data_IF_057906654310
#
_entry.id   IF_057906654310
#
_cell.length_a   1.000
_cell.length_b   1.000
_cell.length_c   1.000
_cell.angle_alpha   90.00
_cell.angle_beta   90.00
_cell.angle_gamma   90.00
#
_symmetry.space_group_name_H-M   'P 1'
#
loop_
_entity.id
_entity.type
_entity.pdbx_description
1 polymer ?
#
# COMPACT_ATOMS: atom_id res chain seq x y z
N UNK A 1 1.75 15.50 11.03
CA UNK A 1 2.99 14.96 10.14
C UNK A 1 3.22 13.46 9.66
N UNK A 2 2.90 12.80 10.43
CA UNK A 2 3.32 11.22 10.78
C UNK A 2 2.31 10.84 9.75
N UNK A 3 0.90 11.17 9.11
CA UNK A 3 -0.19 11.07 8.51
C UNK A 3 0.74 11.18 6.99
N UNK A 4 0.91 12.32 6.94
CA UNK A 4 1.73 12.85 5.10
C UNK A 4 2.58 12.03 4.61
N UNK A 5 3.17 11.50 5.47
CA UNK A 5 4.88 10.67 5.16
C UNK A 5 4.44 9.03 4.66
N UNK A 6 3.09 8.74 5.26
CA UNK A 6 2.67 7.65 5.54
C UNK A 6 1.86 7.18 3.80
N UNK A 7 1.16 8.34 3.93
CA UNK A 7 0.29 8.16 2.68
C UNK A 7 1.22 8.72 1.63
N UNK A 8 2.42 9.37 1.46
CA UNK A 8 3.39 9.56 0.24
C UNK A 8 4.03 7.92 0.10
N UNK A 9 4.50 7.04 0.94
CA UNK A 9 4.90 6.06 0.92
C UNK A 9 4.04 4.98 0.46
N UNK A 10 2.93 5.35 0.64
CA UNK A 10 2.04 4.40 0.20
C UNK A 10 1.67 4.87 -1.99
N UNK A 11 1.54 6.23 -1.79
CA UNK A 11 1.97 6.57 -3.43
C UNK A 11 2.74 6.37 -4.03
N UNK A 12 3.95 6.30 -2.88
CA UNK A 12 5.72 6.12 -3.97
C UNK A 12 5.37 4.66 -4.66
N UNK A 13 4.88 3.92 -3.20
CA UNK A 13 4.44 1.91 -3.84
C UNK A 13 4.51 1.86 -5.14
N UNK A 14 2.89 2.31 -5.27
CA UNK A 14 1.85 2.24 -5.98
C UNK A 14 2.28 3.32 -7.56
N UNK A 15 3.12 4.29 -7.22
CA UNK A 15 3.27 4.47 -8.63
C UNK A 15 4.85 3.95 -9.04
N UNK A 16 5.58 2.98 -8.61
CA UNK A 16 6.14 2.39 -8.64
C UNK A 16 5.50 1.25 -9.21
N UNK A 17 4.92 0.37 -8.36
CA UNK A 17 3.96 -0.89 -8.61
C UNK A 17 3.51 -0.86 -10.33
N UNK A 18 2.51 0.64 -10.65
CA UNK A 18 1.88 0.46 -12.29
C UNK A 18 3.05 1.32 -13.01
N UNK A 19 3.69 1.77 -12.54
CA UNK A 19 4.97 2.97 -13.74
C UNK A 19 4.39 3.80 -14.27
N UNK A 20 3.30 4.27 -13.68
CA UNK A 20 2.26 5.20 -14.33
C UNK A 20 2.14 6.68 -13.27
N UNK A 21 2.23 7.64 -13.76
CA UNK A 21 1.68 9.28 -12.84
C UNK A 21 0.01 8.70 -12.01
N UNK A 22 0.29 9.47 -11.00
CA UNK A 22 -1.26 9.38 -10.07
C UNK A 22 -2.59 9.43 -11.30
N UNK A 23 -3.27 8.86 -11.39
CA UNK A 23 -4.82 8.99 -11.86
C UNK A 23 -5.35 9.85 -11.22
N UNK A 24 -6.15 11.36 -11.99
CA UNK A 24 -6.64 12.34 -11.49
C UNK A 24 -7.92 11.56 -10.34
N UNK A 25 -8.51 10.29 -10.40
CA UNK A 25 -9.77 9.29 -9.46
C UNK A 25 -8.60 8.80 -8.56
N UNK A 26 -9.16 7.93 -7.46
CA UNK A 26 -8.39 7.55 -6.35
C UNK A 26 -8.48 6.16 -6.83
N UNK A 27 -7.54 5.82 -8.03
CA UNK A 27 -7.95 4.39 -8.27
C UNK A 27 -6.82 3.42 -7.72
N UNK A 28 -5.82 3.61 -7.06
CA UNK A 28 -4.68 3.52 -6.49
C UNK A 28 -5.03 3.38 -4.70
N UNK A 29 -6.25 3.67 -4.48
CA UNK A 29 -6.46 3.89 -3.02
C UNK A 29 -5.42 4.84 -1.96
N UNK A 30 -5.24 6.19 -2.68
CA UNK A 30 -4.35 6.98 -2.17
C UNK A 30 -5.18 7.72 -1.35
N UNK A 31 -6.60 8.11 -1.76
CA UNK A 31 -7.36 8.58 -0.82
C UNK A 31 -8.22 7.90 -0.01
N UNK A 32 -8.44 6.68 0.11
CA UNK A 32 -8.67 5.85 0.72
C UNK A 32 -7.95 4.99 2.11
N UNK A 33 -6.52 5.72 1.62
CA UNK A 33 -5.42 5.49 2.68
C UNK A 33 -5.35 7.10 3.66
N UNK A 34 -5.18 8.08 2.95
CA UNK A 34 -5.26 9.18 3.58
C UNK A 34 -6.60 9.24 4.66
N UNK A 35 -7.83 8.98 4.27
CA UNK A 35 -8.49 9.13 4.81
C UNK A 35 -9.08 7.77 6.25
N UNK A 36 -8.19 6.50 6.01
CA UNK A 36 -8.21 5.67 6.96
C UNK A 36 -7.11 6.38 8.04
N UNK A 37 -6.11 7.11 7.34
CA UNK A 37 -5.05 7.36 8.41
C UNK A 37 -5.46 8.55 9.37
N UNK A 38 -6.63 9.78 8.65
CA UNK A 38 -7.51 10.52 9.31
C UNK A 38 -8.08 10.29 10.50
N UNK A 39 -8.98 9.42 10.05
CA UNK A 39 -10.08 8.68 10.81
C UNK A 39 -9.36 8.06 12.41
N UNK A 40 -8.55 7.25 11.54
CA UNK A 40 -7.60 6.67 12.75
C UNK A 40 -6.73 7.76 13.91
N UNK A 41 -6.50 8.53 13.74
CA UNK A 41 -5.49 9.73 14.10
C UNK A 41 -6.73 11.12 14.61
N UNK A 42 -8.00 11.31 14.32
CA UNK A 42 -9.09 12.17 14.87
C UNK A 42 -10.15 11.55 15.43
N UNK A 43 -9.50 10.42 16.15
CA UNK A 43 -10.48 9.80 16.86
C UNK A 43 -12.37 9.88 16.20
N UNK A 44 -12.88 10.79 14.95
CA UNK A 44 -14.07 10.68 14.24
C UNK A 44 -14.46 8.96 14.59
N UNK A 45 -14.14 8.10 15.03
CA UNK A 45 -15.28 6.81 14.90
C UNK A 45 -16.52 6.95 14.23
N UNK A 46 -17.05 6.77 12.68
CA UNK A 46 -18.27 6.51 12.63
C UNK A 46 -17.65 4.75 12.20
N UNK A 47 -18.66 4.08 12.70
CA UNK A 47 -18.91 2.58 12.26
C UNK A 47 -19.06 2.08 11.29
N UNK A 48 -18.24 1.28 10.81
CA UNK A 48 -18.36 1.06 9.59
C UNK A 48 -17.21 1.53 8.21
N UNK A 49 -16.99 3.00 8.42
CA UNK A 49 -16.07 3.71 7.96
C UNK A 49 -14.67 3.18 7.75
N UNK A 50 -13.85 3.05 8.85
CA UNK A 50 -12.71 2.50 8.94
C UNK A 50 -12.57 1.00 8.30
N UNK A 51 -13.48 -0.13 8.18
CA UNK A 51 -13.33 -1.13 7.70
C UNK A 51 -14.18 -1.30 6.16
N UNK A 52 -14.56 -0.17 5.60
CA UNK A 52 -15.07 0.52 3.97
C UNK A 52 -13.47 0.77 3.65
N UNK A 53 -12.84 1.56 4.67
CA UNK A 53 -11.21 2.64 3.94
C UNK A 53 -10.13 1.02 3.82
N UNK A 54 -10.26 0.22 5.03
CA UNK A 54 -9.33 -0.64 4.93
C UNK A 54 -9.47 -1.81 4.07
N UNK A 55 -10.42 -2.61 3.73
CA UNK A 55 -11.40 -3.03 2.44
C UNK A 55 -10.37 -2.80 1.15
N UNK A 56 -10.90 -1.47 1.30
CA UNK A 56 -10.58 -0.45 -0.08
C UNK A 56 -9.19 -0.82 -0.28
N UNK A 57 -7.94 -0.29 0.47
CA UNK A 57 -6.58 -0.18 0.46
C UNK A 57 -5.90 -1.51 0.40
N UNK A 58 -6.25 -2.36 1.55
CA UNK A 58 -6.03 -3.79 1.24
C UNK A 58 -6.33 -4.17 -0.34
N UNK A 59 -6.82 -4.14 -1.10
CA UNK A 59 -7.21 -4.36 -2.47
C UNK A 59 -6.70 -3.66 -3.21
N UNK A 60 -6.64 -2.51 -3.14
CA UNK A 60 -5.82 -1.93 -4.14
C UNK A 60 -4.25 -1.98 -3.67
N UNK A 61 -3.65 -2.29 -2.28
CA UNK A 61 -2.19 -2.64 -1.86
C UNK A 61 -2.09 -4.10 -2.66
N UNK A 62 -2.93 -4.93 -2.36
CA UNK A 62 -2.42 -6.57 -2.89
C UNK A 62 -2.58 -6.29 -4.45
N UNK A 63 -2.97 -5.66 -5.14
CA UNK A 63 -3.31 -5.46 -6.89
C UNK A 63 -1.95 -4.66 -7.37
N UNK A 64 -1.18 -3.76 -6.00
CA UNK A 64 0.15 -3.14 -6.00
C UNK A 64 1.04 -4.19 -6.39
N UNK A 65 0.92 -5.09 -5.02
CA UNK A 65 1.88 -6.21 -5.01
C UNK A 65 1.90 -7.19 -6.47
N UNK A 66 0.78 -7.43 -6.86
CA UNK A 66 0.13 -8.39 -8.11
C UNK A 66 1.06 -7.83 -9.14
N UNK A 67 1.31 -6.43 -9.33
CA UNK A 67 2.12 -5.64 -10.53
C UNK A 67 3.37 -6.34 -10.53
N UNK A 68 4.27 -6.21 -8.98
CA UNK A 68 5.68 -6.62 -8.90
C UNK A 68 5.83 -7.96 -9.04
N UNK A 69 4.65 -8.50 -8.56
CA UNK A 69 5.20 -10.36 -9.15
C UNK A 69 5.00 -10.31 -10.61
N UNK A 70 4.75 -10.03 -11.12
CA UNK A 70 4.34 -10.36 -12.42
C UNK A 70 5.92 -9.69 -13.45
N UNK A 71 6.34 -8.93 -12.44
CA UNK A 71 7.98 -8.42 -13.06
C UNK A 71 8.99 -9.52 -13.65
N UNK A 72 9.62 -9.33 -14.26
CA UNK A 72 10.54 -10.34 -14.85
C UNK A 72 12.04 -10.03 -14.02
N UNK A 73 11.85 -8.57 -13.89
CA UNK A 73 13.49 -8.18 -13.07
C UNK A 73 13.43 -8.40 -11.37
N UNK A 74 12.12 -9.14 -11.14
CA UNK A 74 11.58 -8.59 -9.65
C UNK A 74 12.24 -10.26 -9.38
N UNK A 75 13.36 -10.96 -9.10
CA UNK A 75 14.09 -12.18 -8.52
C UNK A 75 12.92 -12.94 -7.82
N UNK A 76 13.32 -14.24 -7.59
CA UNK A 76 12.42 -15.20 -7.22
C UNK A 76 12.09 -14.81 -5.76
N UNK A 77 13.59 -14.73 -5.07
CA UNK A 77 13.86 -14.27 -3.67
C UNK A 77 12.71 -13.33 -3.41
N UNK A 78 13.06 -12.20 -3.40
CA UNK A 78 12.11 -10.73 -3.77
C UNK A 78 10.66 -10.98 -4.07
N UNK A 79 9.93 -11.92 -4.95
CA UNK A 79 8.69 -12.64 -5.00
C UNK A 79 8.13 -13.28 -3.68
N UNK A 80 9.03 -14.51 -3.39
CA UNK A 80 8.45 -15.14 -2.17
C UNK A 80 8.67 -13.74 -1.10
N UNK A 81 9.25 -13.06 -1.07
CA UNK A 81 8.88 -11.86 0.40
C UNK A 81 7.98 -11.12 0.37
N UNK A 82 7.22 -10.62 -1.56
CA UNK A 82 6.56 -10.15 -1.57
C UNK A 82 5.06 -10.83 -1.30
N UNK A 83 4.86 -12.42 -2.05
CA UNK A 83 3.45 -13.30 -1.41
C UNK A 83 3.30 -13.34 -0.08
N UNK A 84 4.51 -13.29 1.10
CA UNK A 84 4.53 -13.39 2.01
C UNK A 84 4.05 -12.14 2.84
N UNK A 85 4.32 -11.22 2.33
CA UNK A 85 3.78 -9.67 2.62
C UNK A 85 2.19 -9.45 2.01
N UNK A 86 1.92 -9.98 0.90
CA UNK A 86 0.32 -9.95 0.55
C UNK A 86 -0.30 -11.14 1.25
N UNK A 87 0.17 -11.91 2.20
CA UNK A 87 -0.28 -12.74 3.19
C UNK A 87 -0.86 -12.18 4.14
N UNK A 88 0.23 -12.01 4.47
CA UNK A 88 0.06 -10.81 5.93
C UNK A 88 -0.52 -9.68 5.98
N UNK A 89 -0.85 -8.79 4.97
CA UNK A 89 -2.07 -7.85 4.57
C UNK A 89 -3.28 -8.50 4.64
N UNK A 90 -4.07 -9.14 4.69
CA UNK A 90 -5.56 -9.93 5.25
C UNK A 90 -5.54 -9.55 6.56
N UNK A 91 -4.04 -9.83 7.40
CA UNK A 91 -4.46 -9.68 8.89
C UNK A 91 -4.54 -8.11 9.17
N UNK A 92 -4.10 -7.55 8.77
CA UNK A 92 -3.40 -6.40 9.13
C UNK A 92 -4.58 -5.07 9.33
N UNK A 93 -5.21 -5.27 10.72
CA UNK A 93 -6.00 -4.36 11.21
C UNK A 93 -6.21 -2.79 10.87
N UNK A 94 -5.29 -2.03 10.62
CA UNK A 94 -5.38 -0.40 10.45
C UNK A 94 -4.11 0.11 9.96
N UNK A 95 -4.01 1.16 9.37
CA UNK A 95 -3.16 2.28 8.69
C UNK A 95 -1.62 1.86 9.38
N UNK A 96 -1.60 2.04 10.64
CA UNK A 96 -0.04 1.43 11.35
C UNK A 96 0.63 0.25 10.11
N UNK A 97 0.01 -1.32 10.18
CA UNK A 97 0.06 -1.86 9.51
C UNK A 97 0.48 -2.36 8.51
N UNK A 98 -0.30 -1.07 7.72
CA UNK A 98 -0.69 -1.24 5.96
C UNK A 98 0.77 -0.19 5.59
N UNK A 99 1.20 0.43 6.29
CA UNK A 99 2.50 1.33 6.60
C UNK A 99 4.08 0.89 6.53
N UNK A 100 3.28 -0.84 7.44
CA UNK A 100 4.71 -1.53 7.59
C UNK A 100 4.86 -2.56 6.32
N UNK A 101 3.78 -2.81 6.04
CA UNK A 101 3.62 -3.58 4.76
C UNK A 101 4.30 -2.90 3.56
N UNK A 102 3.99 -1.65 3.51
CA UNK A 102 4.33 -0.75 2.18
C UNK A 102 5.93 -0.26 2.28
N UNK A 103 6.08 -0.27 3.38
CA UNK A 103 7.51 0.26 3.87
C UNK A 103 8.46 -1.09 3.54
N UNK A 104 8.04 -2.45 4.10
CA UNK A 104 8.73 -3.74 3.45
C UNK A 104 9.00 -3.55 2.07
N UNK A 105 7.54 -3.66 1.35
CA UNK A 105 7.67 -3.78 -0.04
C UNK A 105 8.07 -2.31 -0.85
N UNK A 106 8.79 -1.40 -0.24
CA UNK A 106 9.12 -0.15 -0.55
C UNK A 106 10.66 -0.60 -0.92
N UNK A 107 11.26 -1.10 0.28
CA UNK A 107 12.69 -1.18 0.45
C UNK A 107 13.18 -2.92 -0.07
N UNK A 108 12.34 -3.75 -0.41
CA UNK A 108 12.44 -5.30 -0.74
C UNK A 108 12.36 -4.93 -2.26
N UNK A 109 11.50 -4.01 -2.99
CA UNK A 109 11.82 -3.63 -4.81
C UNK A 109 12.91 -2.12 -4.94
N UNK A 110 13.14 -1.80 -3.72
CA UNK A 110 14.54 -0.34 -3.79
C UNK A 110 15.23 -0.89 -5.03
N UNK A 111 16.15 -2.14 -5.03
CA UNK A 111 17.02 -2.42 -6.10
C UNK A 111 16.73 -2.51 -7.39
N UNK A 112 15.25 -2.25 -7.43
CA UNK A 112 14.41 -2.53 -8.69
C UNK A 112 13.95 -1.35 -9.40
N UNK A 113 14.39 0.08 -8.76
CA UNK A 113 14.58 1.51 -8.76
C UNK A 113 15.28 1.36 -10.98
N UNK A 114 14.43 0.73 -11.60
CA UNK A 114 14.66 0.88 -13.02
C UNK A 114 13.94 2.10 -13.80
N UNK A 115 14.98 3.04 -13.70
CA UNK A 115 15.10 4.33 -14.59
C UNK A 115 13.84 4.39 -15.28
#
# INVERSE_FOLDING_TARGET
>A
MKNYFRVSKYRNMMMRAYRKREPQKDMWGIGSYSALCEKEDGQTYIPGSIEKHLTRVKKCLSKGIDQFLKRKSVSKEHKLQLEHFKRELMYVGGSNGISKIVEFILDATQLYKEY
#
